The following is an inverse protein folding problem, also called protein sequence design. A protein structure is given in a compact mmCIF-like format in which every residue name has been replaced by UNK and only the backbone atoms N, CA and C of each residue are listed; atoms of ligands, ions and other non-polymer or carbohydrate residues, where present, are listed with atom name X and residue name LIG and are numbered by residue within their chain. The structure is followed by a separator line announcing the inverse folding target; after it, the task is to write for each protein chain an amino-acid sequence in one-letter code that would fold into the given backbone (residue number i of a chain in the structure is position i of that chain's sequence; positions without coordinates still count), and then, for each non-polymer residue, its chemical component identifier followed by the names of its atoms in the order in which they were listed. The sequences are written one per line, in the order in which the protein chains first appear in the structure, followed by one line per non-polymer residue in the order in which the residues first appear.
data_IF_061184662179
#
_entry.id   IF_061184662179
#
_cell.length_a   1.000
_cell.length_b   1.000
_cell.length_c   1.000
_cell.angle_alpha   90.00
_cell.angle_beta   90.00
_cell.angle_gamma   90.00
#
_symmetry.space_group_name_H-M   'P 1'
#
loop_
_entity.id
_entity.type
_entity.pdbx_description
1 polymer ?
#
# COMPACT_ATOMS: atom_id res chain seq x y z
N UNK A 1 -0.94 3.42 22.76
CA UNK A 1 -1.60 2.42 21.43
C UNK A 1 -3.11 1.91 21.45
N UNK A 2 -3.94 2.52 20.68
CA UNK A 2 -5.23 2.11 21.23
C UNK A 2 -5.37 0.70 21.02
N UNK A 3 -4.99 -0.54 20.29
CA UNK A 3 -5.46 -1.46 19.81
C UNK A 3 -6.79 -1.60 19.03
N UNK A 4 -7.31 -0.43 18.74
CA UNK A 4 -8.33 -0.04 17.72
C UNK A 4 -8.17 -0.93 16.50
N UNK A 5 -9.52 -1.95 16.19
CA UNK A 5 -9.14 -2.25 14.52
C UNK A 5 -10.17 -2.11 13.85
N UNK A 6 -10.46 -2.06 12.72
CA UNK A 6 -11.37 -2.57 11.45
C UNK A 6 -11.34 -3.66 10.72
N UNK A 7 -12.38 -3.91 10.29
CA UNK A 7 -12.05 -5.68 9.66
C UNK A 7 -12.16 -5.05 8.05
N UNK A 8 -11.30 -5.89 7.31
CA UNK A 8 -10.98 -5.40 6.13
C UNK A 8 -10.96 -6.97 5.27
N UNK A 9 -11.63 -7.06 4.56
CA UNK A 9 -11.70 -8.52 3.68
C UNK A 9 -11.03 -8.56 2.50
N UNK A 10 -10.42 -9.89 2.00
CA UNK A 10 -10.09 -10.62 0.79
C UNK A 10 -10.76 -11.71 0.25
N UNK A 11 -10.09 -12.64 -0.49
CA UNK A 11 -10.65 -13.58 -1.12
C UNK A 11 -10.71 -15.00 -0.02
N UNK A 12 -9.80 -14.52 0.76
CA UNK A 12 -9.37 -15.65 1.87
C UNK A 12 -10.28 -14.97 3.35
N UNK A 13 -11.38 -14.16 3.52
CA UNK A 13 -12.03 -13.80 4.36
C UNK A 13 -11.72 -12.78 5.18
N UNK A 14 -12.75 -12.18 6.32
CA UNK A 14 -11.94 -11.16 7.36
C UNK A 14 -10.89 -11.44 7.95
N UNK A 15 -10.26 -10.10 7.93
CA UNK A 15 -9.20 -10.02 9.20
C UNK A 15 -9.10 -8.79 9.65
N UNK A 16 -8.61 -8.64 11.05
CA UNK A 16 -8.83 -7.42 11.59
C UNK A 16 -7.15 -6.55 11.43
N UNK A 17 -7.39 -5.21 10.92
CA UNK A 17 -6.46 -4.43 10.51
C UNK A 17 -6.05 -3.09 11.42
N UNK A 18 -5.57 -2.76 11.87
CA UNK A 18 -5.12 -1.59 12.70
C UNK A 18 -5.82 -0.44 12.37
N UNK A 19 -6.72 0.45 12.83
CA UNK A 19 -7.59 1.36 12.33
C UNK A 19 -6.45 2.92 12.02
N UNK A 20 -6.05 2.61 12.90
CA UNK A 20 -5.24 3.88 12.25
C UNK A 20 -4.00 4.03 11.14
N UNK A 21 -4.34 2.33 10.45
CA UNK A 21 -3.53 2.35 9.32
C UNK A 21 -4.07 2.18 7.97
N UNK A 22 -3.26 2.57 6.71
CA UNK A 22 -3.78 3.05 5.60
C UNK A 22 -3.70 1.12 4.79
N UNK A 23 -3.14 0.72 5.30
CA UNK A 23 -2.77 -0.99 4.72
C UNK A 23 -4.26 -1.50 4.56
N UNK A 24 -4.16 -2.74 4.51
CA UNK A 24 -5.35 -3.44 4.22
C UNK A 24 -5.19 -4.89 4.46
N UNK A 25 -6.27 -6.02 4.45
CA UNK A 25 -6.33 -6.79 4.50
C UNK A 25 -5.01 -7.83 4.06
N UNK A 26 -4.37 -7.76 2.85
CA UNK A 26 -3.12 -8.06 2.18
C UNK A 26 -1.85 -7.82 2.47
N UNK A 27 -1.84 -6.78 3.30
CA UNK A 27 -0.89 -6.44 3.92
C UNK A 27 -0.55 -6.89 5.46
N UNK A 28 -1.97 -7.23 6.20
CA UNK A 28 -1.74 -7.38 7.15
C UNK A 28 -1.82 -9.44 7.13
N UNK A 29 -2.32 -9.81 6.16
CA UNK A 29 -1.88 -11.52 6.25
C UNK A 29 -0.68 -11.61 5.75
N UNK A 30 0.09 -10.70 5.25
CA UNK A 30 1.81 -10.85 4.93
C UNK A 30 2.27 -10.46 6.39
N UNK A 31 2.36 -9.65 7.01
CA UNK A 31 2.66 -9.19 8.80
C UNK A 31 2.60 -10.30 9.46
N UNK A 32 1.77 -11.00 9.25
CA UNK A 32 1.35 -12.22 10.57
C UNK A 32 2.29 -13.57 9.53
N UNK A 33 1.77 -13.82 8.56
CA UNK A 33 2.16 -14.76 7.75
C UNK A 33 4.03 -14.64 7.59
N UNK A 34 4.81 -13.49 7.64
CA UNK A 34 6.29 -13.85 7.23
C UNK A 34 6.74 -12.53 8.62
N UNK A 35 6.97 -13.29 9.70
CA UNK A 35 7.51 -12.88 10.85
C UNK A 35 8.85 -13.08 11.01
N UNK A 36 10.33 -12.86 10.17
CA UNK A 36 10.98 -13.36 9.73
C UNK A 36 11.82 -12.50 9.63
N UNK A 37 13.18 -12.43 10.78
CA UNK A 37 13.73 -10.87 10.66
C UNK A 37 13.23 -9.62 10.63
N UNK A 38 13.83 -8.20 11.20
CA UNK A 38 13.43 -6.86 11.09
C UNK A 38 13.79 -5.95 10.27
N UNK A 39 14.23 -6.75 8.84
CA UNK A 39 14.61 -5.68 7.74
C UNK A 39 13.65 -5.54 7.34
N UNK A 40 13.05 -3.89 7.23
CA UNK A 40 12.59 -4.23 5.91
C UNK A 40 12.41 -3.34 4.49
N UNK A 41 11.50 -3.23 3.55
CA UNK A 41 12.09 -2.85 2.30
C UNK A 41 12.54 -1.27 2.71
N UNK A 42 13.56 -0.95 1.80
CA UNK A 42 14.17 -0.14 2.16
C UNK A 42 13.33 1.23 1.15
N UNK A 43 13.57 2.23 2.05
CA UNK A 43 12.18 3.40 1.64
C UNK A 43 12.54 3.69 -0.09
N UNK A 44 13.69 3.46 -0.33
CA UNK A 44 13.70 4.06 -1.61
C UNK A 44 13.07 3.31 -2.57
N UNK A 45 13.23 1.65 -2.61
CA UNK A 45 12.10 0.96 -3.33
C UNK A 45 10.80 1.46 -3.33
N UNK A 46 10.27 1.66 -1.89
CA UNK A 46 8.75 2.45 -1.67
C UNK A 46 8.70 3.65 -2.34
N UNK A 47 9.42 4.28 -2.16
CA UNK A 47 9.51 5.68 -2.81
C UNK A 47 9.18 5.56 -4.63
N UNK A 48 9.93 4.93 -5.04
CA UNK A 48 10.16 4.59 -6.70
C UNK A 48 8.52 4.10 -7.31
N UNK A 49 8.14 2.78 -6.35
CA UNK A 49 6.88 2.01 -6.07
C UNK A 49 5.80 3.44 -6.18
N UNK A 50 6.17 4.48 -5.37
CA UNK A 50 5.13 5.52 -5.67
C UNK A 50 5.00 6.53 -6.72
N UNK A 51 6.62 6.91 -7.74
CA UNK A 51 6.44 7.29 -8.52
C UNK A 51 5.64 6.84 -9.94
N UNK A 52 5.80 5.53 -9.75
CA UNK A 52 5.42 4.22 -10.77
C UNK A 52 3.87 4.17 -10.70
N UNK A 53 2.88 4.31 -9.29
CA UNK A 53 1.80 4.64 -8.98
C UNK A 53 1.06 5.63 -9.80
N UNK A 54 1.89 6.78 -9.18
CA UNK A 54 1.13 8.35 -9.44
C UNK A 54 1.42 8.23 -11.26
N UNK A 55 2.28 8.03 -11.74
CA UNK A 55 2.75 7.95 -13.74
C UNK A 55 1.30 7.37 -13.92
N UNK A 56 1.31 5.85 -13.30
CA UNK A 56 0.54 5.06 -13.84
C UNK A 56 -1.01 5.61 -13.85
N UNK A 57 -1.68 6.41 -12.99
CA UNK A 57 -2.91 6.89 -12.50
C UNK A 57 -2.97 7.98 -13.69
N UNK A 58 -1.88 9.06 -14.08
CA UNK A 58 -1.83 10.31 -14.96
C UNK A 58 -1.73 9.43 -15.82
N UNK A 59 -1.32 8.49 -16.33
CA UNK A 59 -1.42 7.99 -17.86
C UNK A 59 -2.73 7.55 -18.16
N UNK A 60 -2.95 6.87 -17.08
CA UNK A 60 -4.63 6.17 -17.16
C UNK A 60 -5.30 7.06 -17.40
N UNK A 61 -5.56 8.16 -16.62
CA UNK A 61 -6.77 9.50 -16.62
C UNK A 61 -6.54 10.04 -18.27
N UNK A 62 -5.14 10.37 -18.82
CA UNK A 62 -5.01 10.61 -20.14
C UNK A 62 -5.71 10.07 -20.88
N UNK A 63 -5.73 8.37 -20.73
CA UNK A 63 -5.94 7.45 -22.19
C UNK A 63 -7.82 7.42 -22.09
N UNK A 64 -8.40 8.06 -21.08
CA UNK A 64 -9.74 7.68 -20.51
C UNK A 64 -9.79 6.22 -20.01
N UNK A 65 -8.94 5.91 -19.39
CA UNK A 65 -9.18 4.12 -18.90
C UNK A 65 -9.52 4.49 -17.14
N UNK A 66 -9.11 5.69 -17.00
CA UNK A 66 -9.38 5.98 -15.12
C UNK A 66 -10.07 7.19 -14.88
N UNK A 67 -11.13 7.42 -14.46
CA UNK A 67 -11.83 8.59 -13.78
C UNK A 67 -11.06 9.49 -13.74
N UNK A 68 -11.23 11.12 -14.14
CA UNK A 68 -10.46 12.06 -13.46
C UNK A 68 -10.49 11.99 -12.42
N UNK A 69 -11.46 11.92 -11.57
CA UNK A 69 -11.63 12.67 -10.09
C UNK A 69 -10.70 11.79 -9.23
N UNK A 70 -11.48 10.10 -9.84
CA UNK A 70 -10.92 9.21 -8.37
C UNK A 70 -9.38 9.31 -9.20
N UNK A 71 -9.04 9.38 -10.22
CA UNK A 71 -7.58 9.08 -10.91
C UNK A 71 -6.86 10.38 -9.86
N UNK A 72 -6.94 11.65 -9.68
CA UNK A 72 -6.84 12.23 -9.05
C UNK A 72 -6.56 12.17 -7.84
N UNK A 73 -7.18 11.67 -6.82
CA UNK A 73 -7.46 11.61 -5.79
C UNK A 73 -6.30 10.21 -5.93
N UNK A 74 -6.03 9.04 -6.62
CA UNK A 74 -5.23 8.09 -6.45
C UNK A 74 -3.22 8.42 -6.39
N UNK A 75 -3.71 9.44 -7.88
CA UNK A 75 -2.42 9.91 -7.90
C UNK A 75 -1.90 10.70 -7.03
N UNK A 76 -2.71 11.89 -6.37
CA UNK A 76 -2.26 12.41 -5.00
C UNK A 76 -1.62 11.52 -3.98
N UNK A 77 -2.26 10.52 -3.01
CA UNK A 77 -1.99 9.15 -2.85
C UNK A 77 -0.68 8.85 -3.08
N UNK A 78 -0.37 8.40 -4.30
CA UNK A 78 0.72 8.01 -4.94
C UNK A 78 2.11 8.84 -4.71
N UNK A 79 1.66 10.28 -4.96
CA UNK A 79 2.99 11.46 -4.65
C UNK A 79 3.35 11.56 -3.03
N UNK A 80 2.21 11.17 -2.22
CA UNK A 80 2.49 11.34 -0.97
C UNK A 80 3.48 10.31 -0.70
N UNK A 81 3.31 8.40 -1.17
CA UNK A 81 4.21 7.36 -0.69
C UNK A 81 5.74 7.81 -1.55
N UNK A 82 5.49 8.29 -2.75
CA UNK A 82 6.86 8.65 -3.69
C UNK A 82 7.79 9.72 -2.38
N UNK A 83 7.14 11.11 -2.08
CA UNK A 83 7.90 12.12 -0.88
C UNK A 83 7.87 11.16 0.39
N UNK A 84 7.57 9.85 1.05
CA UNK A 84 7.73 9.53 2.03
C UNK A 84 7.20 9.60 3.22
N UNK A 85 6.16 10.45 2.94
CA UNK A 85 5.00 10.87 3.77
C UNK A 85 4.62 10.03 4.60
N UNK A 86 4.44 8.43 4.12
CA UNK A 86 4.05 7.55 3.98
C UNK A 86 4.56 6.14 4.37
N UNK A 87 5.54 6.32 4.77
CA UNK A 87 7.01 5.53 5.16
C UNK A 87 6.33 4.39 5.94
N UNK A 88 5.82 5.29 7.18
CA UNK A 88 5.51 3.90 8.13
C UNK A 88 4.17 3.26 7.60
N UNK A 89 3.45 3.23 6.65
CA UNK A 89 2.54 1.90 6.34
C UNK A 89 3.02 0.78 5.27
N UNK A 90 4.69 0.82 5.29
CA UNK A 90 4.92 -0.14 4.82
C UNK A 90 5.73 -0.95 5.41
N UNK A 91 5.18 -1.62 6.43
CA UNK A 91 5.90 -2.28 7.42
C UNK A 91 6.33 -3.90 7.42
N UNK A 92 6.32 -3.95 5.52
CA UNK A 92 6.80 -5.49 5.55
C UNK A 92 8.01 -5.66 5.44
N UNK A 93 8.68 -6.95 6.02
CA UNK A 93 10.05 -7.29 5.70
C UNK A 93 10.44 -7.59 4.56
N UNK A 94 12.00 -7.51 4.21
CA UNK A 94 12.42 -8.40 3.01
C UNK A 94 12.50 -9.71 2.91
N UNK A 95 11.90 -10.62 3.99
CA UNK A 95 12.01 -11.96 4.02
C UNK A 95 10.72 -12.07 3.68
N UNK A 96 9.96 -11.76 2.30
CA UNK A 96 8.77 -12.38 2.19
C UNK A 96 9.04 -12.80 0.52
N UNK A 97 8.03 -13.01 -0.25
CA UNK A 97 8.31 -13.83 -1.38
C UNK A 97 9.13 -12.98 -2.34
N UNK A 98 10.50 -13.67 -3.39
CA UNK A 98 11.41 -13.04 -4.05
C UNK A 98 10.56 -12.35 -5.22
N UNK A 99 8.97 -12.82 -5.42
CA UNK A 99 8.74 -11.74 -6.62
C UNK A 99 8.51 -10.51 -6.12
N UNK A 100 8.17 -9.87 -4.77
CA UNK A 100 8.00 -8.65 -5.06
C UNK A 100 6.67 -8.29 -4.74
N UNK A 101 5.62 -9.32 -5.07
CA UNK A 101 4.43 -8.57 -5.12
C UNK A 101 3.60 -8.23 -3.57
N UNK A 102 4.54 -8.75 -2.68
CA UNK A 102 3.50 -8.29 -1.69
C UNK A 102 3.97 -7.08 -1.21
N UNK A 103 4.79 -6.47 -1.28
CA UNK A 103 5.37 -4.94 -1.75
C UNK A 103 4.46 -4.02 -2.25
N UNK A 104 4.44 -4.76 -3.44
CA UNK A 104 3.22 -3.96 -4.41
C UNK A 104 1.94 -4.02 -4.44
N UNK A 105 1.37 -4.95 -3.42
CA UNK A 105 0.10 -4.89 -2.80
C UNK A 105 -0.02 -3.87 -2.01
N UNK A 106 0.98 -3.99 -0.76
CA UNK A 106 1.34 -3.46 0.55
C UNK A 106 0.72 -1.74 -0.12
N UNK A 107 1.57 -1.09 -1.51
CA UNK A 107 1.90 0.47 -2.36
C UNK A 107 0.10 0.51 -2.60
N UNK A 108 -0.74 -0.62 -3.10
CA UNK A 108 -1.82 -0.74 -3.42
C UNK A 108 -2.68 -0.42 -2.36
N UNK A 109 -2.95 -0.85 -1.43
CA UNK A 109 -3.59 -0.81 -0.45
C UNK A 109 -3.23 0.24 0.38
N UNK A 110 -2.06 0.80 0.77
CA UNK A 110 -2.01 2.25 1.19
C UNK A 110 -2.50 3.33 0.58
N UNK A 111 -2.25 2.89 -0.66
CA UNK A 111 -2.91 4.00 -1.99
C UNK A 111 -4.57 4.49 -2.12
N UNK A 112 -4.89 3.34 -1.68
CA UNK A 112 -6.09 3.24 -1.97
C UNK A 112 -6.51 3.33 -0.76
N UNK A 113 -6.18 3.18 0.07
CA UNK A 113 -6.91 3.79 2.04
C UNK A 113 -6.63 5.13 1.67
N UNK A 114 -5.50 5.78 1.34
CA UNK A 114 -5.14 7.36 1.53
C UNK A 114 -6.10 7.50 0.66
N UNK A 115 -6.73 7.43 -0.84
CA UNK A 115 -7.40 8.29 -1.21
C UNK A 115 -8.97 8.02 -1.26
N UNK A 116 -9.11 7.42 0.01
CA UNK A 116 -10.73 7.46 0.08
C UNK A 116 -10.95 8.05 0.90
#
# INVERSE_FOLDING_TARGET
MTGATRIESDSMGEVAVPADCYWGAQTQRSLQNFRIGGELMPAALVHAIGLLKQAAAETNIKLGALDATLGRAIAAAAAEVAEGKLDAEFPLVVWQTGSGTQSNMNANEVIAGRAN
#
